data_IF_406847847280
#
_entry.id   IF_406847847280
#
_cell.length_a   1.000
_cell.length_b   1.000
_cell.length_c   1.000
_cell.angle_alpha   90.00
_cell.angle_beta   90.00
_cell.angle_gamma   90.00
#
_symmetry.space_group_name_H-M   'P 1'
#
loop_
_entity.id
_entity.type
_entity.pdbx_description
1 polymer ?
#
# COMPACT_ATOMS: atom_id res chain seq x y z
N UNK A 1 -1.74 11.31 -15.11
CA UNK A 1 -0.79 9.93 -14.78
C UNK A 1 0.21 9.32 -15.69
N UNK A 2 0.84 8.20 -14.87
CA UNK A 2 1.75 7.77 -16.29
C UNK A 2 1.00 6.30 -16.81
N UNK A 3 1.57 5.56 -18.19
CA UNK A 3 0.98 4.77 -18.63
C UNK A 3 1.11 3.32 -18.16
N UNK A 4 0.64 2.78 -17.09
CA UNK A 4 1.03 1.65 -16.52
C UNK A 4 2.16 0.70 -17.46
N UNK A 5 1.32 0.40 -19.15
CA UNK A 5 2.31 -0.41 -19.68
C UNK A 5 4.04 0.03 -20.17
N UNK A 6 3.74 1.03 -20.27
CA UNK A 6 4.85 2.05 -20.46
C UNK A 6 5.59 1.90 -19.29
N UNK A 7 5.29 2.22 -18.38
CA UNK A 7 6.33 2.69 -16.62
C UNK A 7 6.62 1.19 -16.68
N UNK A 8 5.96 0.31 -16.73
CA UNK A 8 6.36 -1.25 -16.66
C UNK A 8 7.55 -1.79 -17.28
N UNK A 9 7.48 -1.00 -18.58
CA UNK A 9 9.08 -1.48 -19.72
C UNK A 9 10.12 -1.12 -19.68
N UNK A 10 9.96 0.16 -18.85
CA UNK A 10 11.34 0.92 -18.25
C UNK A 10 11.84 0.74 -17.01
N UNK A 11 10.84 0.61 -16.08
CA UNK A 11 11.13 0.23 -14.23
C UNK A 11 10.70 -1.05 -13.71
N UNK A 12 11.10 -1.88 -12.86
CA UNK A 12 10.88 -3.10 -12.28
C UNK A 12 9.62 -2.80 -11.66
N UNK A 13 9.06 -1.96 -10.92
CA UNK A 13 7.70 -1.58 -10.71
C UNK A 13 7.51 -0.21 -10.23
N UNK A 14 6.21 -0.37 -9.58
CA UNK A 14 5.59 1.45 -9.33
C UNK A 14 5.26 1.13 -7.57
N UNK A 15 5.56 2.06 -6.97
CA UNK A 15 4.77 2.35 -5.59
C UNK A 15 3.56 3.48 -5.87
N UNK A 16 2.07 2.88 -5.22
CA UNK A 16 1.03 3.03 -5.58
C UNK A 16 0.41 3.67 -4.38
N UNK A 17 0.15 4.94 -4.00
CA UNK A 17 -0.58 5.53 -2.85
C UNK A 17 -2.10 4.90 -2.58
N UNK A 18 -2.03 4.04 -1.55
CA UNK A 18 -2.95 3.07 -1.34
C UNK A 18 -3.27 3.80 -0.10
N UNK A 19 -3.21 4.51 0.49
CA UNK A 19 -4.11 5.47 2.26
C UNK A 19 -5.68 5.87 1.25
N UNK A 20 -6.66 5.06 2.42
CA UNK A 20 -7.75 5.79 2.58
C UNK A 20 -8.88 4.83 2.15
N UNK A 21 -9.94 4.92 1.42
CA UNK A 21 -11.25 4.32 1.12
C UNK A 21 -10.58 2.76 -0.19
N UNK A 22 -11.42 1.98 0.14
CA UNK A 22 -11.23 0.91 -0.93
C UNK A 22 -11.32 1.68 -2.45
N UNK A 23 -12.30 2.40 -2.73
CA UNK A 23 -12.24 2.91 -4.02
C UNK A 23 -10.94 3.47 -4.70
N UNK A 24 -10.30 4.37 -3.39
CA UNK A 24 -8.77 4.72 -4.06
C UNK A 24 -7.80 3.68 -4.17
N UNK A 25 -8.04 2.44 -3.14
CA UNK A 25 -6.98 1.51 -3.93
C UNK A 25 -7.19 0.75 -5.39
N UNK A 26 -8.86 0.62 -5.39
CA UNK A 26 -9.02 -0.03 -7.20
C UNK A 26 -8.63 1.04 -7.88
N UNK A 27 -8.84 2.76 -8.11
CA UNK A 27 -8.48 3.50 -9.21
C UNK A 27 -7.01 3.45 -9.50
N UNK A 28 -6.04 2.95 -8.24
CA UNK A 28 -4.53 3.16 -8.28
C UNK A 28 -4.07 1.98 -8.32
N UNK A 29 -4.52 0.43 -8.26
CA UNK A 29 -4.24 -1.05 -8.40
C UNK A 29 -4.87 -1.20 -9.50
N UNK A 30 -6.16 -0.61 -9.88
CA UNK A 30 -6.91 -1.39 -11.48
C UNK A 30 -6.12 -1.56 -12.71
N UNK A 31 -5.36 -0.04 -12.79
CA UNK A 31 -4.81 0.11 -14.15
C UNK A 31 -3.64 -0.98 -14.29
N UNK A 32 -3.02 -1.15 -13.42
CA UNK A 32 -1.96 -2.39 -12.94
C UNK A 32 -2.52 -4.26 -13.26
N UNK A 33 -3.36 -4.45 -12.90
CA UNK A 33 -4.40 -5.94 -12.87
C UNK A 33 -3.50 -6.60 -13.78
N UNK A 34 -2.93 -7.90 -13.50
CA UNK A 34 -2.69 -8.73 -14.43
C UNK A 34 -1.21 -8.29 -15.39
N UNK A 35 -0.76 -7.48 -14.90
CA UNK A 35 0.80 -7.03 -15.75
C UNK A 35 1.53 -7.42 -14.65
N UNK A 36 3.24 -7.67 -15.20
CA UNK A 36 4.34 -8.34 -14.70
C UNK A 36 4.96 -6.85 -13.75
N UNK A 37 5.42 -7.14 -12.81
CA UNK A 37 6.66 -6.64 -12.37
C UNK A 37 5.94 -6.10 -10.61
N UNK A 38 6.78 -5.26 -10.21
CA UNK A 38 6.79 -4.54 -8.90
C UNK A 38 5.38 -4.02 -8.17
N UNK A 39 4.50 -4.18 -7.63
CA UNK A 39 3.33 -3.09 -7.33
C UNK A 39 3.35 -3.18 -5.73
N UNK A 40 3.95 -2.24 -5.45
CA UNK A 40 4.11 -2.16 -3.78
C UNK A 40 3.33 -0.84 -3.55
N UNK A 41 2.56 -1.36 -2.56
CA UNK A 41 1.36 -0.46 -1.97
C UNK A 41 1.65 -0.01 -0.71
N UNK A 42 1.87 1.32 -0.91
CA UNK A 42 2.10 2.48 -0.08
C UNK A 42 1.02 2.68 0.58
N UNK A 43 0.87 2.77 1.97
CA UNK A 43 0.10 3.53 3.27
C UNK A 43 0.78 4.25 3.51
N UNK A 44 0.12 5.30 4.42
CA UNK A 44 0.36 6.20 5.57
C UNK A 44 -0.07 5.56 6.42
N UNK A 45 0.81 5.55 7.67
CA UNK A 45 0.72 4.91 8.97
C UNK A 45 0.69 5.71 10.29
N UNK A 46 1.06 6.94 10.36
CA UNK A 46 0.54 7.99 11.09
C UNK A 46 -0.54 8.26 10.93
N UNK A 47 -1.18 8.42 11.65
CA UNK A 47 -2.83 8.44 12.24
C UNK A 47 -3.19 10.15 12.09
N UNK A 48 -2.04 10.76 12.70
CA UNK A 48 -1.71 12.40 12.82
C UNK A 48 -1.63 13.07 11.39
N UNK A 49 -1.23 11.80 10.63
CA UNK A 49 -1.20 12.75 9.02
C UNK A 49 -1.83 11.86 8.18
N UNK A 50 -3.41 11.93 8.49
CA UNK A 50 -4.15 10.91 7.82
C UNK A 50 -4.02 9.23 7.24
N UNK A 51 -3.03 9.14 8.11
CA UNK A 51 -2.97 7.05 7.96
C UNK A 51 -3.95 6.79 8.76
N UNK A 52 -3.91 4.96 8.67
CA UNK A 52 -5.05 4.31 9.15
C UNK A 52 -4.05 2.97 9.17
N UNK A 53 -3.44 3.27 10.66
CA UNK A 53 -2.55 1.82 10.85
C UNK A 53 -3.08 0.75 11.69
N UNK A 54 -4.61 0.79 12.27
CA UNK A 54 -5.30 -0.41 12.60
C UNK A 54 -6.14 -1.18 11.70
N UNK A 55 -6.24 -0.56 10.46
CA UNK A 55 -7.02 -0.91 9.03
C UNK A 55 -5.70 -1.78 8.48
N UNK A 56 -4.25 -1.40 8.23
CA UNK A 56 -3.19 -2.12 8.02
C UNK A 56 -3.22 -3.56 7.12
N UNK A 57 -4.01 -4.32 8.28
CA UNK A 57 -3.98 -5.59 7.52
C UNK A 57 -4.93 -5.90 6.48
N UNK A 58 -6.57 -5.04 6.95
CA UNK A 58 -7.28 -5.23 5.60
C UNK A 58 -6.92 -4.40 4.27
N UNK A 59 -6.42 -3.63 4.76
CA UNK A 59 -5.72 -2.38 3.77
C UNK A 59 -4.86 -3.03 2.83
N UNK A 60 -4.15 -4.04 3.45
CA UNK A 60 -2.83 -4.86 2.91
C UNK A 60 -3.34 -5.82 2.08
N UNK A 61 -4.48 -6.58 2.73
CA UNK A 61 -5.12 -7.89 1.98
C UNK A 61 -5.74 -7.21 0.87
N UNK A 62 -7.13 -6.43 0.98
CA UNK A 62 -7.36 -5.67 -0.45
C UNK A 62 -6.36 -5.16 -1.51
N UNK A 63 -5.55 -4.56 -1.17
CA UNK A 63 -4.02 -4.32 -1.97
C UNK A 63 -3.72 -5.42 -2.87
N UNK A 64 -3.15 -6.75 -1.72
CA UNK A 64 -3.22 -7.69 -2.87
C UNK A 64 -4.21 -8.47 -3.19
N UNK A 65 -5.00 -8.51 -3.66
CA UNK A 65 -6.44 -9.14 -3.61
C UNK A 65 -6.35 -8.66 -5.60
N UNK A 66 -5.94 -7.32 -5.46
CA UNK A 66 -5.87 -6.16 -6.49
C UNK A 66 -4.45 -6.46 -7.26
N UNK A 67 -3.69 -6.88 -6.76
CA UNK A 67 -2.69 -7.52 -7.54
C UNK A 67 -1.17 -6.86 -6.65
N UNK A 68 -1.04 -6.08 -5.65
CA UNK A 68 -0.08 -5.58 -5.04
C UNK A 68 0.85 -6.92 -4.35
N UNK A 69 2.00 -7.18 -4.72
CA UNK A 69 2.90 -8.00 -4.33
C UNK A 69 3.92 -7.59 -3.20
N UNK A 70 3.69 -6.24 -3.17
CA UNK A 70 4.97 -4.87 -1.53
C UNK A 70 3.82 -4.29 -1.08
N UNK A 71 4.59 -3.79 0.00
CA UNK A 71 4.10 -3.37 1.00
C UNK A 71 5.00 -1.98 1.57
N UNK A 72 4.81 -0.96 1.20
CA UNK A 72 5.34 0.12 1.47
C UNK A 72 4.92 0.95 3.10
N UNK A 73 5.65 0.97 3.99
CA UNK A 73 4.62 1.96 5.17
C UNK A 73 5.54 3.48 5.33
N UNK A 74 4.84 4.37 5.10
CA UNK A 74 5.00 5.49 5.30
C UNK A 74 5.21 6.52 6.38
N UNK A 75 6.05 6.93 6.78
CA UNK A 75 6.30 7.78 7.75
C UNK A 75 6.10 7.45 8.96
N UNK A 76 6.71 5.64 9.28
CA UNK A 76 7.03 4.92 10.32
C UNK A 76 8.26 5.66 11.44
N UNK A 77 8.88 6.42 10.95
CA UNK A 77 10.01 7.27 11.98
C UNK A 77 9.43 8.25 12.21
N UNK A 78 8.01 8.63 12.04
CA UNK A 78 6.87 9.54 12.89
C UNK A 78 6.18 9.05 13.80
N UNK A 79 5.58 8.04 13.73
CA UNK A 79 4.79 7.13 14.18
C UNK A 79 4.68 7.09 15.70
N UNK A 80 3.40 7.41 16.55
CA UNK A 80 3.46 7.43 18.00
C UNK A 80 3.67 6.08 18.06
N UNK A 81 4.04 5.85 19.56
CA UNK A 81 3.77 4.49 19.86
C UNK A 81 2.64 3.67 19.70
N UNK A 82 1.37 3.97 19.98
CA UNK A 82 0.28 3.29 19.57
C UNK A 82 0.34 3.07 17.86
N UNK A 83 0.47 4.35 17.85
CA UNK A 83 0.23 3.73 16.07
C UNK A 83 1.18 2.51 15.50
N UNK A 84 3.19 2.38 16.23
CA UNK A 84 3.88 1.40 15.73
C UNK A 84 3.31 0.04 16.62
N UNK A 85 2.58 -0.04 17.46
CA UNK A 85 2.29 -1.02 18.21
C UNK A 85 0.87 -1.37 17.40
N UNK A 86 0.01 -1.22 16.32
CA UNK A 86 -0.99 -1.38 15.67
C UNK A 86 0.03 -1.76 14.02
N UNK A 87 0.88 -1.28 14.09
CA UNK A 87 1.55 -1.66 12.66
C UNK A 87 2.22 -3.11 13.00
N UNK A 88 2.73 -2.98 13.88
CA UNK A 88 3.40 -4.20 14.24
C UNK A 88 2.63 -5.39 14.33
N UNK A 89 1.27 -5.06 14.89
CA UNK A 89 0.81 -6.32 15.17
C UNK A 89 -0.53 -6.53 13.40
N UNK A 90 -0.57 -5.66 12.92
CA UNK A 90 -0.94 -5.98 11.77
C UNK A 90 0.28 -7.11 10.93
N UNK A 91 1.40 -6.03 10.99
CA UNK A 91 2.51 -7.44 10.30
C UNK A 91 2.76 -8.51 10.83
N UNK A 92 2.15 -8.58 11.77
CA UNK A 92 2.98 -9.96 12.33
C UNK A 92 1.61 -10.99 11.94
N UNK A 93 0.25 -10.91 11.48
CA UNK A 93 -0.80 -11.22 10.41
C UNK A 93 -0.83 -11.68 9.42
N UNK A 94 0.24 -10.31 9.08
CA UNK A 94 0.38 -10.63 7.09
C UNK A 94 1.71 -10.34 6.69
N UNK A 95 2.06 -12.06 6.69
CA UNK A 95 3.22 -13.09 5.97
C UNK A 95 2.89 -14.26 5.58
#
# INVERSE_FOLDING_TARGET
GVDPAHILDVADGVVLPCTGPDTVREAVLGPFKGRTGVLAANFGVVTGMGGSPRTLERDAAHAASLGADQLRLYHAGLASGPDLAAVAGALSRIG
#
